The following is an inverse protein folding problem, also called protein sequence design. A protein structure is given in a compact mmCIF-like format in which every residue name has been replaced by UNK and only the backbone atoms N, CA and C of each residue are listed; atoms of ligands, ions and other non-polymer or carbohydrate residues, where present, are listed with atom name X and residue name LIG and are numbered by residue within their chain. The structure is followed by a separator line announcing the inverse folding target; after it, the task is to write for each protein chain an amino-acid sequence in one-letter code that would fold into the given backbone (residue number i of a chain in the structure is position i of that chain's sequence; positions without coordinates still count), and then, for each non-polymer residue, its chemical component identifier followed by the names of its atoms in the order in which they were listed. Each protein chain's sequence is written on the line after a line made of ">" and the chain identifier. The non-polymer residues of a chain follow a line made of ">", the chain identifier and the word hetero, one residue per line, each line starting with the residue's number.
data_IF_906030570716
#
_entry.id   IF_906030570716
#
_cell.length_a   1.000
_cell.length_b   1.000
_cell.length_c   1.000
_cell.angle_alpha   90.00
_cell.angle_beta   90.00
_cell.angle_gamma   90.00
#
_symmetry.space_group_name_H-M   'P 1'
#
loop_
_entity.id
_entity.type
_entity.pdbx_description
1 polymer ?
#
# COMPACT_ATOMS: atom_id res chain seq x y z
N UNK A 1 -3.55 5.19 33.15
CA UNK A 1 -4.12 4.80 31.98
C UNK A 1 -2.94 5.02 31.04
N UNK A 2 -2.02 4.40 30.29
CA UNK A 2 -0.79 4.80 29.69
C UNK A 2 -1.26 4.24 28.30
N UNK A 3 -1.70 5.44 27.46
CA UNK A 3 -1.61 4.94 25.92
C UNK A 3 -0.25 4.74 25.30
N UNK A 4 0.56 3.93 25.46
CA UNK A 4 2.03 3.56 24.83
C UNK A 4 1.59 3.44 23.41
N UNK A 5 1.51 4.53 22.29
CA UNK A 5 1.29 4.35 20.96
C UNK A 5 2.28 3.51 20.17
N UNK A 6 2.48 2.44 19.85
CA UNK A 6 3.24 1.62 19.16
C UNK A 6 3.43 2.11 17.62
N UNK A 7 5.16 2.94 17.70
CA UNK A 7 5.54 3.31 16.22
C UNK A 7 5.57 2.18 15.80
N UNK A 8 4.71 1.29 14.79
CA UNK A 8 5.58 0.48 13.68
C UNK A 8 6.43 1.30 12.67
N UNK A 9 7.67 0.72 13.11
CA UNK A 9 8.52 0.94 11.91
C UNK A 9 8.24 0.28 11.10
N UNK A 10 8.11 0.26 9.46
CA UNK A 10 7.97 0.01 8.49
C UNK A 10 9.30 -0.30 7.69
N UNK A 11 10.20 -1.48 8.41
CA UNK A 11 11.48 -2.08 7.66
C UNK A 11 11.16 -2.21 6.47
N UNK A 12 11.61 -1.43 5.51
CA UNK A 12 11.94 -1.70 3.65
C UNK A 12 12.56 -2.86 3.71
N UNK A 13 11.41 -4.20 3.43
CA UNK A 13 11.59 -5.13 2.67
C UNK A 13 12.50 -5.26 1.61
N UNK A 14 13.41 -6.12 1.29
CA UNK A 14 14.46 -6.44 0.47
C UNK A 14 13.33 -6.97 -0.45
N UNK A 15 13.41 -5.80 -1.94
CA UNK A 15 12.40 -6.04 -3.05
C UNK A 15 12.42 -7.58 -3.85
N UNK A 16 12.29 -8.42 -3.85
CA UNK A 16 12.57 -9.73 -4.34
C UNK A 16 11.97 -9.18 -5.60
N UNK A 17 12.30 -9.93 -7.16
CA UNK A 17 11.85 -9.80 -8.43
C UNK A 17 9.40 -10.42 -7.99
N UNK A 18 9.06 -9.17 -7.38
CA UNK A 18 7.69 -9.37 -7.88
C UNK A 18 7.15 -9.43 -9.11
N UNK A 19 6.67 -10.56 -9.63
CA UNK A 19 5.90 -10.61 -10.99
C UNK A 19 4.70 -9.26 -10.79
N UNK A 20 4.52 -8.40 -12.19
CA UNK A 20 3.69 -7.59 -12.38
C UNK A 20 2.96 -7.12 -12.18
N UNK A 21 2.34 -8.53 -12.77
CA UNK A 21 0.66 -9.00 -12.88
C UNK A 21 0.47 -9.27 -11.30
N UNK A 22 1.08 -10.34 -10.53
CA UNK A 22 0.90 -10.34 -9.10
C UNK A 22 0.72 -9.17 -7.96
N UNK A 23 1.75 -8.29 -8.50
CA UNK A 23 1.57 -6.76 -8.33
C UNK A 23 0.44 -6.00 -8.38
N UNK A 24 0.31 -5.57 -9.78
CA UNK A 24 -0.94 -5.33 -10.04
C UNK A 24 -2.28 -5.86 -9.24
N UNK A 25 -2.12 -7.24 -9.39
CA UNK A 25 -3.58 -7.67 -8.56
C UNK A 25 -3.76 -7.39 -7.25
N UNK A 26 -2.75 -7.03 -6.50
CA UNK A 26 -2.57 -6.84 -4.90
C UNK A 26 -2.72 -5.23 -4.69
N UNK A 27 -2.12 -4.59 -5.58
CA UNK A 27 -2.71 -3.37 -5.93
C UNK A 27 -3.93 -2.76 -5.94
N UNK A 28 -4.49 -3.42 -6.87
CA UNK A 28 -5.87 -3.46 -7.29
C UNK A 28 -6.62 -4.13 -6.02
N UNK A 29 -6.90 -4.51 -4.85
CA UNK A 29 -7.29 -5.33 -4.16
C UNK A 29 -6.86 -3.93 -2.82
N UNK A 30 -5.75 -3.93 -2.41
CA UNK A 30 -5.59 -2.82 -1.33
C UNK A 30 -6.34 -1.44 -1.95
N UNK A 31 -6.10 -0.84 -3.26
CA UNK A 31 -6.95 0.21 -3.62
C UNK A 31 -8.48 0.09 -3.42
N UNK A 32 -9.09 -1.01 -3.98
CA UNK A 32 -10.76 -1.45 -3.23
C UNK A 32 -11.04 -1.43 -1.90
N UNK A 33 -10.11 -2.01 -0.98
CA UNK A 33 -10.19 -1.67 0.46
C UNK A 33 -10.14 -0.34 0.86
N UNK A 34 -9.32 0.57 0.59
CA UNK A 34 -8.64 2.04 0.89
C UNK A 34 -9.92 2.45 0.21
N UNK A 35 -11.12 2.57 -0.98
CA UNK A 35 -11.77 3.05 -0.94
C UNK A 35 -13.10 2.79 -0.39
N UNK A 36 -13.51 1.65 0.05
CA UNK A 36 -14.36 1.19 1.05
C UNK A 36 -14.39 1.78 2.49
N UNK A 37 -13.11 1.91 3.04
CA UNK A 37 -12.83 2.51 4.16
C UNK A 37 -12.81 4.27 4.19
N UNK A 38 -12.83 4.73 3.04
CA UNK A 38 -13.48 6.25 3.07
C UNK A 38 -11.61 6.66 3.33
N UNK A 39 -10.69 5.92 3.15
CA UNK A 39 -8.98 6.14 3.03
C UNK A 39 -9.03 6.86 1.63
N UNK A 40 -7.75 7.94 1.82
CA UNK A 40 -7.11 8.77 0.71
C UNK A 40 -6.27 7.34 -0.33
N UNK A 41 -7.15 7.17 -1.13
CA UNK A 41 -5.45 6.17 -1.84
C UNK A 41 -3.97 6.95 -2.33
N UNK A 42 -3.63 7.90 -2.00
CA UNK A 42 -2.54 8.74 -1.00
C UNK A 42 -1.42 8.12 -0.24
N UNK A 43 -2.66 7.64 0.62
CA UNK A 43 -2.05 6.77 1.53
C UNK A 43 -1.05 5.81 1.34
N UNK A 44 -1.80 4.73 0.26
CA UNK A 44 -0.63 3.35 -0.67
C UNK A 44 0.32 3.72 -0.54
N UNK A 45 1.50 3.85 -0.21
CA UNK A 45 2.62 3.70 -0.58
C UNK A 45 3.04 2.47 -1.71
N UNK A 46 4.22 2.62 -2.18
CA UNK A 46 4.14 1.62 -3.27
C UNK A 46 3.41 1.45 -4.13
N UNK A 47 2.63 2.14 -4.54
CA UNK A 47 1.40 2.09 -6.05
C UNK A 47 1.75 3.08 -6.84
N UNK A 48 2.94 2.54 -7.83
CA UNK A 48 2.71 3.50 -9.04
C UNK A 48 1.70 4.05 -10.12
N UNK A 49 0.66 5.02 -9.66
CA UNK A 49 -0.48 5.80 -10.44
C UNK A 49 0.82 6.25 -11.56
N UNK A 50 0.20 5.78 -13.00
CA UNK A 50 0.45 6.26 -14.27
C UNK A 50 -0.45 6.55 -14.97
N UNK A 51 -0.32 7.84 -15.50
CA UNK A 51 -1.23 8.93 -16.19
C UNK A 51 -0.74 7.76 -17.63
N UNK A 52 -1.66 8.20 -19.01
CA UNK A 52 -1.54 7.47 -19.93
C UNK A 52 -0.78 9.03 -20.60
N UNK A 53 -0.25 8.69 -22.09
CA UNK A 53 0.18 9.99 -22.40
C UNK A 53 -0.88 10.89 -23.38
#
# INVERSE_FOLDING_TARGET
>A
MSHASSNIVNKGGKKFPVNPFIKMIEDKKRIAEAIRNGKDLSMLKDINFVSPI
#
